data_IF_224485108375
#
_entry.id   IF_224485108375
#
_cell.length_a   1.000
_cell.length_b   1.000
_cell.length_c   1.000
_cell.angle_alpha   90.00
_cell.angle_beta   90.00
_cell.angle_gamma   90.00
#
_symmetry.space_group_name_H-M   'P 1'
#
loop_
_entity.id
_entity.type
_entity.pdbx_description
1 polymer ?
#
# COMPACT_ATOMS: atom_id res chain seq x y z
N UNK A 1 11.34 0.14 -4.56
CA UNK A 1 11.80 1.21 -4.26
C UNK A 1 11.03 2.42 -3.77
N UNK A 2 11.16 3.16 -3.16
CA UNK A 2 10.58 4.12 -2.35
C UNK A 2 10.15 4.95 -3.57
N UNK A 3 11.03 5.92 -4.38
CA UNK A 3 10.86 6.87 -5.31
C UNK A 3 9.37 6.67 -6.41
N UNK A 4 9.52 4.88 -6.86
CA UNK A 4 8.45 4.75 -7.35
C UNK A 4 7.33 4.33 -6.97
N UNK A 5 7.74 3.97 -5.83
CA UNK A 5 6.01 3.92 -5.15
C UNK A 5 5.35 5.18 -5.07
N UNK A 6 6.18 6.73 -4.19
CA UNK A 6 5.95 8.04 -4.16
C UNK A 6 5.15 8.54 -5.16
N UNK A 7 6.30 8.16 -6.96
CA UNK A 7 5.39 8.56 -7.52
C UNK A 7 3.74 7.86 -8.32
N UNK A 8 3.96 6.79 -7.81
CA UNK A 8 2.43 5.73 -8.20
C UNK A 8 1.73 6.59 -7.66
N UNK A 9 1.64 6.57 -6.45
CA UNK A 9 0.68 7.17 -5.30
C UNK A 9 0.39 8.49 -5.53
N UNK A 10 1.04 9.47 -5.48
CA UNK A 10 1.14 10.98 -6.27
C UNK A 10 -0.35 10.87 -7.34
N UNK A 11 0.66 10.05 -8.43
CA UNK A 11 0.04 10.10 -9.89
C UNK A 11 -1.67 9.93 -9.61
N UNK A 12 -1.58 8.63 -8.86
CA UNK A 12 -3.13 8.02 -8.48
C UNK A 12 -3.74 8.49 -7.95
N UNK A 13 -2.96 9.78 -7.09
CA UNK A 13 -4.01 10.66 -5.88
C UNK A 13 -4.75 11.61 -6.83
N UNK A 14 -3.58 12.57 -7.66
CA UNK A 14 -4.09 13.35 -8.62
C UNK A 14 -5.43 13.12 -9.59
N UNK A 15 -5.04 11.41 -10.23
CA UNK A 15 -6.05 10.96 -10.79
C UNK A 15 -7.83 10.72 -10.36
N UNK A 16 -7.33 10.48 -9.44
CA UNK A 16 -8.51 9.89 -8.35
C UNK A 16 -8.60 7.97 -8.79
N UNK A 17 -7.49 7.79 -8.88
CA UNK A 17 -7.16 6.61 -9.01
C UNK A 17 -7.12 5.30 -8.29
N UNK A 18 -7.46 4.25 -8.08
CA UNK A 18 -7.09 3.11 -6.73
C UNK A 18 -5.88 2.50 -7.60
N UNK A 19 -5.01 2.27 -6.23
CA UNK A 19 -3.82 1.09 -6.89
C UNK A 19 -3.76 0.27 -5.49
N UNK A 20 -2.85 -0.89 -6.50
CA UNK A 20 -3.13 -2.12 -5.44
C UNK A 20 -1.80 -2.30 -4.30
N UNK A 21 -0.91 -2.26 -3.26
CA UNK A 21 -0.02 -2.07 -3.08
C UNK A 21 0.12 -3.53 -2.57
N UNK A 22 1.56 -4.06 -3.24
CA UNK A 22 2.42 -4.86 -2.42
C UNK A 22 4.15 -5.06 -2.30
N UNK A 23 4.02 -5.42 -0.82
CA UNK A 23 5.89 -5.13 -0.89
C UNK A 23 6.10 -6.70 -0.25
N UNK A 24 7.26 -7.20 -0.77
CA UNK A 24 7.63 -8.36 0.02
C UNK A 24 9.15 -7.79 0.95
N UNK A 25 9.24 -8.82 1.84
CA UNK A 25 10.66 -8.63 2.49
C UNK A 25 10.80 -9.54 3.02
N UNK A 26 12.11 -10.58 2.57
CA UNK A 26 12.46 -11.70 3.53
C UNK A 26 11.11 -12.74 3.47
N UNK A 27 10.70 -13.01 4.36
CA UNK A 27 9.64 -13.95 4.53
C UNK A 27 8.28 -13.49 5.07
N UNK A 28 8.39 -12.10 4.96
CA UNK A 28 7.18 -11.09 4.95
C UNK A 28 6.53 -10.41 3.66
N UNK A 29 5.17 -10.26 3.54
CA UNK A 29 4.93 -9.52 2.58
C UNK A 29 3.51 -8.31 3.54
N UNK A 30 3.08 -7.68 2.76
CA UNK A 30 1.97 -6.50 2.93
C UNK A 30 1.61 -6.23 1.87
N UNK A 31 0.11 -5.89 1.77
CA UNK A 31 -0.98 -5.51 0.76
C UNK A 31 -2.09 -5.04 1.40
N UNK A 32 -1.93 -3.96 0.71
CA UNK A 32 -2.95 -3.15 0.84
C UNK A 32 -3.98 -2.49 -0.75
N UNK A 33 -4.82 -1.23 -0.32
CA UNK A 33 -5.20 -0.61 -1.51
C UNK A 33 -5.56 0.79 -0.93
N UNK A 34 -5.19 1.97 -2.05
CA UNK A 34 -5.09 2.89 -1.48
C UNK A 34 -5.96 3.78 -3.04
N UNK A 35 -6.99 4.26 -1.93
CA UNK A 35 -7.49 5.06 -3.48
C UNK A 35 -8.02 6.67 -2.58
N UNK A 36 -6.87 7.24 -2.49
CA UNK A 36 -7.11 8.66 -2.28
C UNK A 36 -7.36 10.13 -3.50
N UNK A 37 -8.33 10.64 -2.82
CA UNK A 37 -8.38 11.55 -4.72
C UNK A 37 -8.42 12.78 -3.71
N UNK A 38 -8.47 14.16 -4.69
CA UNK A 38 -8.36 15.44 -4.67
C UNK A 38 -9.50 15.86 -5.44
N UNK A 39 -10.24 16.75 -5.61
CA UNK A 39 -10.02 17.64 -4.32
C UNK A 39 -11.35 16.89 -2.76
N UNK A 40 -11.74 16.03 -3.13
CA UNK A 40 -12.97 14.94 -2.33
C UNK A 40 -12.08 14.44 -1.21
N UNK A 41 -11.10 14.70 -0.95
CA UNK A 41 -10.57 13.99 -0.10
C UNK A 41 -11.06 13.00 0.78
N UNK A 42 -10.94 11.90 0.19
CA UNK A 42 -11.37 10.76 0.19
C UNK A 42 -9.88 9.83 0.69
N UNK A 43 -10.25 8.71 1.22
CA UNK A 43 -9.71 7.54 1.44
C UNK A 43 -7.90 8.23 1.77
N UNK A 44 -6.85 7.11 1.87
CA UNK A 44 -5.72 7.84 2.14
C UNK A 44 -4.80 7.50 1.35
N UNK A 45 -3.55 8.02 1.43
CA UNK A 45 -2.51 7.37 0.09
C UNK A 45 -1.65 7.05 0.77
N UNK A 46 -0.47 6.42 -0.14
CA UNK A 46 0.46 6.03 0.74
C UNK A 46 1.50 6.60 1.22
N UNK A 47 1.56 8.41 0.91
CA UNK A 47 2.30 8.97 1.99
C UNK A 47 1.51 9.07 3.73
N UNK A 48 0.21 8.95 3.33
CA UNK A 48 -0.29 8.92 4.50
C UNK A 48 0.27 7.83 5.92
N UNK A 49 0.84 6.48 4.96
CA UNK A 49 1.67 5.72 5.51
C UNK A 49 3.11 5.92 5.58
N UNK A 50 3.55 6.60 5.00
CA UNK A 50 4.83 6.18 4.84
C UNK A 50 4.96 8.01 4.32
N UNK A 51 4.97 8.93 5.55
CA UNK A 51 5.15 10.20 4.99
C UNK A 51 6.48 10.48 4.79
N UNK A 52 7.54 10.02 5.12
CA UNK A 52 8.80 11.01 5.02
C UNK A 52 9.57 10.01 3.77
N UNK A 53 9.56 10.84 2.40
CA UNK A 53 10.39 10.32 1.54
C UNK A 53 11.84 10.33 1.63
N UNK A 54 12.09 10.86 2.79
CA UNK A 54 13.84 10.76 2.55
C UNK A 54 14.47 9.89 3.70
N UNK A 55 13.06 8.98 4.73
CA UNK A 55 13.88 7.68 5.68
C UNK A 55 14.12 6.89 4.69
N UNK A 56 15.03 7.68 3.61
CA UNK A 56 14.88 6.30 2.47
C UNK A 56 16.33 5.10 3.06
N UNK A 57 17.02 5.30 3.75
CA UNK A 57 17.81 4.37 4.36
C UNK A 57 17.29 2.83 5.26
N UNK A 58 16.21 3.21 5.32
CA UNK A 58 15.98 1.78 6.39
C UNK A 58 15.40 0.98 5.47
N UNK A 59 15.15 0.93 4.27
CA UNK A 59 14.24 0.11 3.20
C UNK A 59 15.31 -1.12 2.59
N UNK A 60 16.22 -2.17 3.41
CA UNK A 60 16.93 -2.77 2.48
C UNK A 60 15.83 -3.24 1.19
N UNK A 61 16.77 -3.79 0.19
CA UNK A 61 16.27 -4.35 -1.00
C UNK A 61 16.30 -5.57 -1.21
N UNK A 62 15.51 -5.97 -1.77
CA UNK A 62 15.39 -7.57 -2.29
C UNK A 62 16.39 -8.52 -2.34
N UNK A 63 17.52 -7.87 -3.32
CA UNK A 63 18.60 -8.41 -3.42
C UNK A 63 19.62 -8.34 -2.52
N UNK A 64 19.51 -7.66 -1.60
CA UNK A 64 20.30 -7.92 -0.36
C UNK A 64 19.87 -8.87 0.67
N UNK A 65 18.71 -8.63 0.73
CA UNK A 65 18.33 -9.20 2.05
C UNK A 65 17.32 -10.76 1.85
N UNK A 66 17.30 -10.87 0.52
CA UNK A 66 16.56 -11.95 -0.33
C UNK A 66 15.40 -12.02 0.37
N UNK A 67 14.89 -13.25 -0.98
CA UNK A 67 12.74 -13.11 -0.12
C UNK A 67 12.87 -14.69 -0.64
N UNK A 68 12.13 -15.33 0.19
CA UNK A 68 11.43 -16.33 -0.04
C UNK A 68 10.51 -16.51 -1.23
N UNK A 69 10.47 -17.08 -2.50
CA UNK A 69 10.14 -17.34 -3.70
C UNK A 69 8.44 -17.33 -3.48
N UNK A 70 7.85 -18.18 -2.46
CA UNK A 70 6.41 -18.01 -2.63
C UNK A 70 5.91 -17.09 -2.35
N UNK A 71 6.43 -15.62 -1.20
CA UNK A 71 5.97 -14.97 -1.09
C UNK A 71 5.35 -13.67 -2.19
N UNK A 72 6.67 -13.45 -2.85
CA UNK A 72 5.66 -12.85 -3.92
C UNK A 72 4.71 -13.27 -4.68
N UNK A 73 4.37 -14.41 -4.69
CA UNK A 73 3.47 -15.25 -5.59
C UNK A 73 2.31 -14.78 -4.42
N UNK A 74 2.43 -15.56 -3.31
CA UNK A 74 0.88 -15.21 -2.20
C UNK A 74 0.74 -13.68 -2.36
N UNK A 75 1.84 -12.71 -2.28
CA UNK A 75 1.70 -11.42 -2.37
C UNK A 75 0.52 -10.86 -3.65
N UNK A 76 1.09 -11.17 -4.85
CA UNK A 76 1.00 -10.94 -6.20
C UNK A 76 -0.81 -11.69 -6.50
N UNK A 77 -1.08 -12.83 -5.82
CA UNK A 77 -2.88 -13.45 -6.06
C UNK A 77 -3.71 -12.43 -4.92
N UNK A 78 -2.99 -11.85 -3.87
CA UNK A 78 -3.90 -11.15 -2.96
C UNK A 78 -3.82 -9.90 -3.33
N UNK A 79 -2.93 -9.40 -4.28
CA UNK A 79 -3.39 -7.83 -5.27
C UNK A 79 -4.37 -8.21 -6.15
N UNK A 80 -3.98 -9.39 -6.75
CA UNK A 80 -4.92 -9.87 -8.15
C UNK A 80 -6.47 -9.76 -7.42
N UNK A 81 -6.58 -10.46 -6.27
CA UNK A 81 -7.78 -10.11 -5.23
C UNK A 81 -8.56 -8.87 -5.19
N UNK A 82 -7.74 -8.11 -4.86
CA UNK A 82 -7.68 -6.75 -4.51
C UNK A 82 -8.70 -6.30 -5.64
N UNK A 83 -8.09 -6.11 -7.10
CA UNK A 83 -8.33 -5.95 -8.08
C UNK A 83 -9.56 -6.03 -7.95
N UNK A 84 -9.25 -7.83 -9.10
CA UNK A 84 -10.63 -8.08 -9.30
C UNK A 84 -12.26 -7.66 -8.00
N UNK A 85 -11.69 -7.58 -7.08
CA UNK A 85 -13.02 -7.48 -6.05
C UNK A 85 -13.61 -5.77 -6.74
N UNK A 86 -12.21 -4.59 -6.54
CA UNK A 86 -12.61 -3.23 -7.03
C UNK A 86 -13.60 -3.35 -8.14
N UNK A 87 -13.18 -4.28 -9.71
CA UNK A 87 -13.44 -4.04 -10.75
C UNK A 87 -14.99 -4.63 -10.82
N UNK A 88 -15.04 -5.43 -9.65
CA UNK A 88 -16.10 -6.47 -10.02
C UNK A 88 -17.13 -5.31 -8.72
N UNK A 89 -16.95 -5.15 -8.37
CA UNK A 89 -17.83 -4.26 -6.88
C UNK A 89 -18.75 -5.23 -6.12
N UNK A 90 -17.52 -5.75 -5.56
CA UNK A 90 -17.78 -7.55 -4.79
C UNK A 90 -17.05 -7.04 -3.69
N UNK A 91 -17.38 -7.93 -2.51
CA UNK A 91 -16.94 -8.17 -1.69
C UNK A 91 -16.01 -6.93 -0.64
N UNK A 92 -14.91 -6.98 0.32
CA UNK A 92 -14.80 -5.79 1.36
C UNK A 92 -13.36 -5.91 0.59
N UNK A 93 -13.12 -4.71 0.58
CA UNK A 93 -11.59 -3.81 0.13
C UNK A 93 -10.72 -3.92 1.33
N UNK A 94 -9.40 -4.06 1.27
CA UNK A 94 -8.27 -3.56 1.80
C UNK A 94 -8.22 -2.41 2.24
N UNK A 95 -8.79 -1.15 1.68
CA UNK A 95 -8.73 0.42 1.54
C UNK A 95 -9.05 0.52 3.19
N UNK A 96 -7.86 1.68 3.46
CA UNK A 96 -7.70 1.81 5.20
C UNK A 96 -7.27 0.51 5.72
N UNK A 97 -6.62 -0.80 5.83
CA UNK A 97 -6.16 -1.84 6.64
C UNK A 97 -5.04 -1.90 5.60
N UNK A 98 -3.95 -2.58 6.27
CA UNK A 98 -2.53 -3.08 5.83
C UNK A 98 -2.57 -4.66 6.12
N UNK A 99 -3.00 -5.22 5.25
CA UNK A 99 -2.35 -6.73 5.16
C UNK A 99 -0.95 -7.08 5.57
N UNK A 100 -0.45 -7.86 7.07
CA UNK A 100 0.75 -7.95 6.82
C UNK A 100 0.69 -9.62 7.01
N UNK A 101 1.63 -10.19 5.93
CA UNK A 101 1.08 -11.83 6.20
C UNK A 101 3.01 -12.48 6.52
N UNK A 102 3.36 -13.18 7.18
CA UNK A 102 4.22 -13.54 7.85
C UNK A 102 4.33 -15.51 7.38
N UNK A 103 5.15 -15.62 6.30
CA UNK A 103 5.09 -16.97 6.03
C UNK A 103 6.11 -17.83 6.82
N UNK A 104 7.09 -17.03 7.24
CA UNK A 104 7.73 -18.54 8.18
C UNK A 104 7.27 -18.91 9.39
N UNK A 105 6.34 -17.71 9.87
CA UNK A 105 5.18 -18.49 11.24
C UNK A 105 3.56 -18.77 11.12
N UNK A 106 3.87 -18.58 9.46
CA UNK A 106 1.86 -18.81 9.26
C UNK A 106 1.44 -17.92 9.96
N UNK A 107 1.52 -16.52 9.75
CA UNK A 107 0.82 -15.63 10.91
C UNK A 107 0.26 -14.19 9.77
N UNK A 108 -0.84 -13.72 10.10
CA UNK A 108 -1.67 -13.22 9.16
C UNK A 108 -2.26 -12.04 9.83
N UNK A 109 -1.68 -10.54 9.98
CA UNK A 109 -3.02 -9.66 10.41
C UNK A 109 -2.82 -8.37 9.86
N UNK A 110 -3.82 -7.61 10.49
CA UNK A 110 -4.23 -6.61 9.71
C UNK A 110 -3.98 -5.48 10.72
N UNK A 111 -3.30 -4.14 10.37
CA UNK A 111 -3.46 -3.11 10.75
C UNK A 111 -4.33 -2.12 10.44
N UNK A 112 -4.84 -1.30 10.97
CA UNK A 112 -6.13 -0.15 10.72
C UNK A 112 -5.12 1.06 10.12
N UNK A 113 -5.54 1.69 9.21
CA UNK A 113 -4.59 3.10 8.48
C UNK A 113 -5.51 3.97 9.06
N UNK A 114 -4.93 5.12 9.16
CA UNK A 114 -5.78 6.52 9.67
C UNK A 114 -5.46 7.18 8.12
N UNK A 115 -6.04 7.64 7.77
CA UNK A 115 -5.71 9.28 6.81
C UNK A 115 -4.93 10.51 7.78
N UNK A 116 -3.80 10.97 7.17
CA UNK A 116 -3.26 12.24 7.79
C UNK A 116 -3.89 13.45 6.91
N UNK A 117 -5.03 14.26 8.12
CA UNK A 117 -5.18 15.33 7.67
C UNK A 117 -4.70 15.99 7.23
N UNK A 118 -2.87 16.27 7.39
CA UNK A 118 -2.28 16.55 7.03
C UNK A 118 -1.23 16.58 5.93
N UNK A 119 -1.46 15.50 5.39
CA UNK A 119 -1.03 14.36 4.18
C UNK A 119 0.01 15.88 3.31
N UNK A 120 0.77 15.57 2.46
CA UNK A 120 1.19 16.62 1.61
C UNK A 120 0.42 16.48 0.21
N UNK A 121 0.22 15.04 -0.04
CA UNK A 121 -0.15 14.74 -0.87
C UNK A 121 -1.76 15.08 -1.33
N UNK A 122 -2.50 14.37 -0.14
CA UNK A 122 -4.17 14.19 0.07
C UNK A 122 -4.68 14.44 1.23
N UNK A 123 -3.72 15.45 1.88
CA UNK A 123 -4.35 15.94 2.87
C UNK A 123 -6.02 16.95 2.81
N UNK A 124 -6.06 17.09 4.22
CA UNK A 124 -7.81 17.51 3.58
C UNK A 124 -7.58 18.89 4.30
N UNK A 125 -6.73 19.53 5.21
CA UNK A 125 -6.69 20.94 5.22
C UNK A 125 -6.25 21.87 4.27
N UNK A 126 -6.36 21.30 2.99
CA UNK A 126 -6.21 21.89 1.72
C UNK A 126 -7.58 22.68 1.70
N UNK A 127 -7.32 24.16 2.12
CA UNK A 127 -8.42 24.69 1.52
C UNK A 127 -8.53 25.48 0.65
#
# INVERSE_FOLDING_TARGET
DFTARYAISDACTELGIPWVYGAVYRYEGQVSMFHASKPEKRGLCYRCLFPDADSTSAAPNCTEAGVLGVVPGLVGVLQGAEALKYLLGIGTSLQGRLLHVDLLNMQFHETRLQADTECIACGTYVS
#
